data_IF_748370366529
#
_entry.id   IF_748370366529
#
_cell.length_a   1.000
_cell.length_b   1.000
_cell.length_c   1.000
_cell.angle_alpha   90.00
_cell.angle_beta   90.00
_cell.angle_gamma   90.00
#
_symmetry.space_group_name_H-M   'P 1'
#
loop_
_entity.id
_entity.type
_entity.pdbx_description
1 polymer ?
#
# COMPACT_ATOMS: atom_id res chain seq x y z
N UNK A 1 33.12 -2.60 -27.80
CA UNK A 1 31.19 -1.73 -28.05
C UNK A 1 31.36 -0.22 -28.45
N UNK A 2 30.38 -0.12 -29.21
CA UNK A 2 30.44 1.54 -29.53
C UNK A 2 29.77 2.42 -28.40
N UNK A 3 29.88 3.70 -28.11
CA UNK A 3 29.19 4.16 -27.42
C UNK A 3 27.40 4.36 -27.97
N UNK A 4 27.29 3.94 -28.95
CA UNK A 4 25.91 4.13 -29.23
C UNK A 4 25.43 2.79 -28.94
N UNK A 5 25.69 1.30 -28.82
CA UNK A 5 25.81 0.24 -28.39
C UNK A 5 25.06 0.26 -26.78
N UNK A 6 26.16 1.07 -26.33
CA UNK A 6 25.87 1.38 -24.73
C UNK A 6 24.91 1.90 -24.18
N UNK A 7 24.43 3.04 -24.77
CA UNK A 7 23.58 3.82 -24.91
C UNK A 7 22.18 3.31 -25.11
N UNK A 8 21.81 2.55 -26.28
CA UNK A 8 20.61 1.37 -26.84
C UNK A 8 20.27 0.59 -25.83
N UNK A 9 21.10 0.20 -25.18
CA UNK A 9 20.94 -0.69 -24.56
C UNK A 9 20.25 -0.42 -22.69
N UNK A 10 20.97 0.84 -22.55
CA UNK A 10 20.53 1.67 -21.40
C UNK A 10 18.90 2.14 -21.77
N UNK A 11 18.71 2.47 -22.93
CA UNK A 11 17.38 3.13 -22.86
C UNK A 11 16.40 1.48 -23.38
N UNK A 12 16.95 0.78 -23.30
CA UNK A 12 16.25 -0.61 -23.68
C UNK A 12 15.89 -1.16 -21.89
N UNK A 13 16.89 -0.78 -20.84
CA UNK A 13 16.57 -1.31 -19.93
C UNK A 13 15.63 -0.45 -19.01
N UNK A 14 15.87 0.71 -19.20
CA UNK A 14 14.88 1.87 -18.55
C UNK A 14 13.26 1.76 -18.78
N UNK A 15 13.16 1.60 -20.51
CA UNK A 15 11.99 1.16 -21.11
C UNK A 15 11.50 -0.31 -20.19
N UNK A 16 11.90 -1.00 -19.87
CA UNK A 16 11.90 -2.27 -19.00
C UNK A 16 11.29 -2.30 -18.06
N UNK A 17 12.52 -1.19 -16.96
CA UNK A 17 12.06 -0.88 -15.81
C UNK A 17 10.32 -0.10 -15.98
N UNK A 18 10.77 0.78 -16.59
CA UNK A 18 9.10 1.68 -16.59
C UNK A 18 7.72 0.79 -16.83
N UNK A 19 7.83 -0.19 -17.74
CA UNK A 19 6.50 -1.13 -18.29
C UNK A 19 6.93 -1.91 -16.69
N UNK A 20 7.59 -2.67 -15.80
CA UNK A 20 7.43 -3.05 -15.06
C UNK A 20 6.85 -2.66 -14.05
N UNK A 21 6.99 -0.83 -14.07
CA UNK A 21 6.78 -0.15 -12.47
C UNK A 21 4.87 0.03 -13.09
N UNK A 22 4.60 0.37 -14.14
CA UNK A 22 2.94 0.64 -15.17
C UNK A 22 2.75 -0.67 -14.38
N UNK A 23 3.15 -1.88 -14.84
CA UNK A 23 2.36 -3.13 -14.44
C UNK A 23 2.16 -3.34 -13.07
N UNK A 24 3.21 -2.87 -11.51
CA UNK A 24 2.67 -2.63 -10.48
C UNK A 24 1.52 -2.12 -10.40
N UNK A 25 1.53 -0.66 -10.90
CA UNK A 25 0.64 0.39 -10.62
C UNK A 25 -0.83 -0.31 -10.92
N UNK A 26 -0.98 -0.53 -12.17
CA UNK A 26 -1.84 -1.35 -12.52
C UNK A 26 -2.86 -2.44 -11.68
N UNK A 27 -1.59 -3.43 -11.13
CA UNK A 27 -2.25 -4.34 -9.95
C UNK A 27 -2.69 -3.62 -8.72
N UNK A 28 -1.87 -2.75 -8.54
CA UNK A 28 -2.19 -1.75 -7.10
C UNK A 28 -3.55 -0.89 -7.28
N UNK A 29 -4.23 -0.29 -8.52
CA UNK A 29 -4.74 0.11 -8.81
C UNK A 29 -6.04 -0.74 -9.45
N UNK A 30 -6.06 -2.14 -9.73
CA UNK A 30 -7.14 -3.07 -9.26
C UNK A 30 -7.38 -3.44 -8.17
N UNK A 31 -6.08 -3.83 -7.06
CA UNK A 31 -6.90 -4.05 -5.88
C UNK A 31 -7.58 -3.22 -4.77
N UNK A 32 -7.25 -1.58 -5.11
CA UNK A 32 -7.40 -0.31 -4.85
C UNK A 32 -9.28 -0.47 -5.34
N UNK A 33 -9.62 -0.72 -6.76
CA UNK A 33 -10.88 0.19 -6.77
C UNK A 33 -11.82 -1.69 -6.26
N UNK A 34 -11.18 -3.17 -6.12
CA UNK A 34 -11.87 -4.03 -5.58
C UNK A 34 -12.03 -3.65 -4.09
N UNK A 35 -11.05 -3.24 -3.56
CA UNK A 35 -11.09 -2.60 -2.00
C UNK A 35 -12.18 -1.46 -2.02
N UNK A 36 -12.07 -1.04 -2.74
CA UNK A 36 -13.01 0.15 -2.63
C UNK A 36 -14.56 0.19 -3.02
N UNK A 37 -15.16 -0.72 -3.85
CA UNK A 37 -15.56 -1.18 -4.29
C UNK A 37 -16.83 -2.70 -3.60
N UNK A 38 -16.01 -3.01 -3.36
CA UNK A 38 -16.82 -4.99 -2.98
C UNK A 38 -16.85 -4.73 -1.54
N UNK A 39 -16.24 -3.55 -0.69
CA UNK A 39 -16.37 -3.77 0.83
C UNK A 39 -17.28 -2.04 1.61
N UNK A 40 -18.23 -2.71 2.23
CA UNK A 40 -18.32 -1.50 2.64
C UNK A 40 -18.02 -0.23 3.35
N UNK A 41 -16.76 -1.33 4.48
CA UNK A 41 -15.65 -0.07 4.99
C UNK A 41 -14.26 -0.53 4.05
N UNK A 42 -13.43 -0.16 3.59
CA UNK A 42 -12.23 -0.56 3.13
C UNK A 42 -11.53 -1.37 4.20
N UNK A 43 -10.94 -2.08 3.93
CA UNK A 43 -10.11 -3.69 4.20
C UNK A 43 -9.16 -2.54 5.16
N UNK A 44 -8.94 -3.21 6.44
CA UNK A 44 -7.39 -3.34 7.09
C UNK A 44 -6.23 -3.72 6.35
N UNK A 45 -5.19 -3.23 6.63
CA UNK A 45 -3.87 -3.75 5.76
C UNK A 45 -4.00 -5.07 6.21
N UNK A 46 -4.05 -5.76 6.69
CA UNK A 46 -4.15 -7.30 7.67
C UNK A 46 -5.13 -7.90 7.34
N UNK A 47 -6.37 -7.58 6.76
CA UNK A 47 -7.57 -8.42 6.53
C UNK A 47 -8.34 -9.03 7.85
N UNK A 48 -7.73 -8.52 9.51
CA UNK A 48 -8.38 -8.72 10.56
C UNK A 48 -9.88 -8.35 10.57
N UNK A 49 -10.64 -8.98 10.92
CA UNK A 49 -11.72 -8.68 11.81
C UNK A 49 -11.39 -8.47 12.61
N UNK A 50 -10.78 -7.35 12.92
CA UNK A 50 -10.47 -6.86 14.44
C UNK A 50 -12.09 -6.43 14.64
N UNK A 51 -12.69 -7.35 15.64
CA UNK A 51 -14.14 -7.25 15.92
C UNK A 51 -13.66 -6.40 18.21
N UNK A 52 -13.45 -5.19 17.96
CA UNK A 52 -13.52 -4.65 19.58
C UNK A 52 -14.45 -4.87 20.39
N UNK A 53 -15.75 -5.93 19.80
CA UNK A 53 -16.45 -6.44 20.96
C UNK A 53 -16.13 -7.59 22.02
N UNK A 54 -14.95 -8.42 21.31
CA UNK A 54 -14.54 -9.66 22.36
C UNK A 54 -13.12 -9.14 23.17
N UNK A 55 -13.25 -9.35 23.89
CA UNK A 55 -12.31 -8.83 25.09
C UNK A 55 -10.96 -11.03 25.15
N UNK A 56 -9.93 -10.74 25.13
CA UNK A 56 -9.16 -9.46 24.83
C UNK A 56 -9.34 -8.43 23.52
N UNK A 57 -9.19 -7.56 23.65
CA UNK A 57 -9.15 -6.58 21.99
C UNK A 57 -7.95 -7.02 21.48
N UNK A 58 -7.44 -6.52 20.31
CA UNK A 58 -6.50 -7.00 19.51
C UNK A 58 -5.95 -4.76 19.30
N UNK A 59 -5.27 -4.46 20.67
CA UNK A 59 -4.91 -3.13 20.76
C UNK A 59 -3.35 -2.97 21.00
N UNK A 60 -2.77 -2.51 20.12
CA UNK A 60 -1.16 -2.23 19.57
C UNK A 60 -0.65 -0.68 20.76
N UNK A 61 -1.25 -0.82 22.26
CA UNK A 61 -1.31 -0.41 23.11
C UNK A 61 -0.04 -0.91 23.89
N UNK A 62 1.14 -0.35 24.37
CA UNK A 62 1.88 -1.24 24.88
C UNK A 62 0.94 -1.33 26.53
N UNK A 63 0.86 -2.45 26.64
CA UNK A 63 0.20 -2.45 28.40
C UNK A 63 1.65 -2.43 29.52
N UNK A 64 1.45 -1.92 30.21
CA UNK A 64 2.78 -2.07 31.24
C UNK A 64 2.71 -3.48 31.87
N UNK A 65 3.63 -4.29 31.51
CA UNK A 65 3.51 -5.86 31.75
C UNK A 65 4.11 -5.58 33.67
N UNK A 66 2.66 -5.76 34.17
CA UNK A 66 2.73 -6.10 35.40
C UNK A 66 2.25 -7.36 35.35
N UNK A 67 2.82 -8.21 35.90
CA UNK A 67 2.73 -9.54 35.90
C UNK A 67 1.85 -9.52 37.49
N UNK A 68 0.80 -9.33 37.19
CA UNK A 68 -0.64 -9.67 38.65
C UNK A 68 -1.84 -9.28 37.53
N UNK A 69 -2.77 -10.90 37.90
CA UNK A 69 -3.68 -11.08 37.68
C UNK A 69 -4.47 -10.18 36.83
N UNK A 70 -5.01 -10.43 35.89
CA UNK A 70 -5.69 -9.41 34.93
C UNK A 70 -6.84 -9.07 35.00
N UNK A 71 -7.05 -7.95 35.82
CA UNK A 71 -8.29 -7.49 36.62
C UNK A 71 -9.41 -7.15 35.26
N UNK A 72 -10.26 -8.16 35.61
CA UNK A 72 -11.35 -7.27 34.03
C UNK A 72 -11.74 -5.82 34.16
N UNK A 73 -11.08 -5.13 33.27
CA UNK A 73 -11.55 -3.94 33.25
C UNK A 73 -12.71 -3.51 33.89
N UNK A 74 -13.19 -1.94 34.20
CA UNK A 74 -14.38 -1.34 35.44
C UNK A 74 -14.86 -1.31 33.47
N UNK A 75 -16.30 -1.36 33.97
CA UNK A 75 -17.27 -1.28 32.69
C UNK A 75 -16.79 0.14 31.93
N UNK A 76 -16.38 1.29 32.59
CA UNK A 76 -15.61 2.96 31.96
C UNK A 76 -14.48 2.29 31.08
N UNK A 77 -13.39 1.89 31.91
CA UNK A 77 -12.42 1.41 30.76
C UNK A 77 -12.55 0.73 29.68
N UNK A 78 -13.60 -0.48 29.64
CA UNK A 78 -14.40 -1.31 28.34
C UNK A 78 -14.20 -0.44 27.42
N UNK A 79 -15.26 1.10 28.17
CA UNK A 79 -15.87 1.38 26.63
C UNK A 79 -14.62 2.31 25.90
N UNK A 80 -13.80 2.38 26.86
CA UNK A 80 -12.60 3.35 26.77
C UNK A 80 -11.74 2.81 25.93
N UNK A 81 -11.70 1.36 26.14
CA UNK A 81 -10.98 1.10 25.20
C UNK A 81 -11.23 0.54 23.94
N UNK A 82 -13.02 0.49 23.98
CA UNK A 82 -13.79 -0.04 22.48
C UNK A 82 -13.58 0.97 22.03
N UNK A 83 -13.77 2.50 22.00
CA UNK A 83 -13.85 3.43 21.73
C UNK A 83 -12.07 3.27 20.68
N UNK A 84 -11.09 3.40 21.62
CA UNK A 84 -9.53 3.28 21.32
C UNK A 84 -9.32 2.46 19.97
N UNK A 85 -9.65 1.38 20.27
CA UNK A 85 -10.01 0.03 19.51
C UNK A 85 -10.66 0.58 17.83
N UNK A 86 -11.63 1.22 18.07
CA UNK A 86 -12.37 1.83 17.02
C UNK A 86 -12.05 2.41 16.12
N UNK A 87 -11.59 3.51 16.98
CA UNK A 87 -10.35 4.69 16.20
C UNK A 87 -9.30 4.48 15.48
N UNK A 88 -8.57 3.09 16.08
CA UNK A 88 -7.42 2.67 15.67
C UNK A 88 -7.61 1.78 14.10
N UNK A 89 -8.86 1.10 13.86
CA UNK A 89 -8.84 0.68 13.36
C UNK A 89 -9.57 1.24 12.10
N UNK A 90 -10.02 2.52 12.52
CA UNK A 90 -10.58 3.63 11.61
C UNK A 90 -9.71 4.48 10.79
N UNK A 91 -8.20 4.60 11.36
CA UNK A 91 -7.31 5.37 11.23
C UNK A 91 -6.05 4.43 10.17
N UNK A 92 -6.38 2.68 10.55
CA UNK A 92 -5.04 1.98 10.03
C UNK A 92 -6.15 1.96 7.89
N UNK A 93 -7.37 1.99 8.24
CA UNK A 93 -8.45 1.96 7.17
C UNK A 93 -8.06 3.42 6.30
N UNK A 94 -8.01 4.28 7.19
CA UNK A 94 -7.79 5.48 6.25
C UNK A 94 -6.44 5.49 5.67
N UNK A 95 -5.25 4.87 6.41
CA UNK A 95 -3.92 4.56 6.21
C UNK A 95 -3.96 3.97 4.95
N UNK A 96 -4.44 2.77 4.62
CA UNK A 96 -3.90 1.54 4.22
C UNK A 96 -4.80 2.18 2.62
N UNK A 97 -6.06 3.10 2.29
CA UNK A 97 -6.36 3.23 1.65
C UNK A 97 -5.36 4.53 1.19
N UNK A 98 -4.72 5.32 1.51
CA UNK A 98 -3.78 6.54 1.09
C UNK A 98 -3.03 5.76 0.53
N UNK A 99 -2.13 4.27 1.29
CA UNK A 99 -1.06 4.41 0.88
C UNK A 99 -1.07 3.05 -0.82
N UNK A 100 -2.51 2.82 -0.73
CA UNK A 100 -3.16 1.89 -1.93
C UNK A 100 -2.82 2.79 -3.03
N UNK A 101 -3.71 4.00 -2.54
CA UNK A 101 -4.15 5.56 -3.82
C UNK A 101 -2.48 5.96 -4.57
N UNK A 102 -1.29 6.05 -3.39
CA UNK A 102 -0.17 6.73 -3.15
C UNK A 102 0.60 5.61 -4.37
N UNK A 103 0.47 4.41 -4.16
CA UNK A 103 0.94 3.39 -4.55
C UNK A 103 0.70 3.37 -6.69
N UNK A 104 -0.67 3.21 -6.56
CA UNK A 104 -1.36 3.32 -7.73
C UNK A 104 -0.87 4.51 -9.10
N UNK A 105 -0.83 5.58 -8.11
CA UNK A 105 -0.83 6.95 -8.64
C UNK A 105 0.94 6.77 -8.98
N UNK A 106 1.89 6.68 -8.30
CA UNK A 106 2.90 6.91 -8.00
C UNK A 106 3.80 5.83 -9.25
N UNK A 107 3.74 4.83 -9.30
CA UNK A 107 4.05 3.62 -9.69
C UNK A 107 3.17 3.70 -10.93
N UNK A 108 2.41 3.89 -11.31
CA UNK A 108 1.61 3.92 -13.07
C UNK A 108 1.97 5.40 -13.48
N UNK A 109 2.37 6.69 -12.73
CA UNK A 109 2.46 8.13 -13.36
C UNK A 109 3.88 7.85 -14.17
N UNK A 110 5.32 7.26 -12.49
CA UNK A 110 6.31 7.46 -13.17
C UNK A 110 6.78 6.31 -14.59
N UNK A 111 5.99 5.21 -14.18
CA UNK A 111 6.34 4.26 -15.06
C UNK A 111 5.55 4.96 -16.59
N UNK A 112 5.10 5.74 -16.77
CA UNK A 112 3.82 6.07 -18.25
C UNK A 112 5.11 7.36 -18.53
N UNK A 113 5.43 8.36 -17.67
CA UNK A 113 6.18 9.05 -18.33
C UNK A 113 8.23 8.43 -18.59
N UNK A 114 8.08 7.41 -17.68
CA UNK A 114 9.53 7.26 -18.38
C UNK A 114 9.68 6.42 -19.66
N UNK A 115 8.17 5.55 -19.84
CA UNK A 115 8.11 4.71 -21.22
C UNK A 115 7.91 5.85 -22.20
N UNK A 116 7.13 6.90 -21.80
CA UNK A 116 6.99 7.77 -22.79
C UNK A 116 7.77 8.30 -23.66
N UNK A 117 8.62 8.57 -22.30
CA UNK A 117 10.21 9.42 -22.96
C UNK A 117 11.45 8.76 -23.32
N UNK A 118 11.68 7.24 -22.65
CA UNK A 118 13.01 6.30 -23.44
C UNK A 118 12.48 5.53 -23.92
N UNK A 119 11.46 4.76 -24.51
CA UNK A 119 11.22 4.03 -25.28
C UNK A 119 11.00 4.30 -26.60
N UNK A 120 10.97 5.70 -26.87
CA UNK A 120 11.25 6.28 -28.53
C UNK A 120 12.53 6.81 -28.71
N UNK A 121 12.88 7.18 -27.46
CA UNK A 121 14.67 7.09 -27.99
C UNK A 121 15.57 6.15 -28.27
N UNK A 122 14.76 4.82 -27.31
CA UNK A 122 15.65 3.97 -27.38
C UNK A 122 15.40 3.40 -29.03
N UNK A 123 14.15 3.40 -29.73
CA UNK A 123 13.69 2.78 -30.98
C UNK A 123 13.91 3.85 -32.08
N UNK A 124 14.81 5.58 -32.08
CA UNK A 124 15.05 5.95 -33.07
C UNK A 124 16.62 5.88 -32.89
N UNK A 125 17.37 5.50 -32.11
CA UNK A 125 18.78 5.03 -31.22
C UNK A 125 19.08 3.70 -32.18
N UNK A 126 17.77 2.55 -32.10
CA UNK A 126 18.23 1.16 -32.88
C UNK A 126 17.92 1.13 -34.63
N UNK A 127 17.53 2.08 -34.68
CA UNK A 127 17.52 1.94 -36.52
C UNK A 127 18.43 2.98 -36.83
N UNK A 128 19.16 3.59 -36.04
CA UNK A 128 20.53 4.31 -36.83
C UNK A 128 21.79 4.07 -36.61
#
# INVERSE_FOLDING_TARGET
>A
MSGKTIATIYFYLISAASLALITIGIFNGVNFFINSTQYDKYPTRYGSIQDCSTYPMPYKVAMPVDRGEIATPSAEEQKQQRQRCEQQIEADRKQHRIEDIKNTVTFTLVGVILFSVHFPLARKNSQS
#
